data_IF_641025968348
#
_entry.id   IF_641025968348
#
_cell.length_a   1.000
_cell.length_b   1.000
_cell.length_c   1.000
_cell.angle_alpha   90.00
_cell.angle_beta   90.00
_cell.angle_gamma   90.00
#
_symmetry.space_group_name_H-M   'P 1'
#
loop_
_entity.id
_entity.type
_entity.pdbx_description
1 polymer ?
#
# COMPACT_ATOMS: atom_id res chain seq x y z
N UNK A 1 1.08 17.55 16.79
CA UNK A 1 1.03 16.28 16.18
C UNK A 1 1.39 16.19 14.75
N UNK A 2 2.30 15.88 14.16
CA UNK A 2 2.63 15.65 12.92
C UNK A 2 1.52 15.08 11.96
N UNK A 3 1.03 15.47 10.81
CA UNK A 3 -0.65 15.25 10.35
C UNK A 3 0.08 14.12 9.43
N UNK A 4 -0.29 12.84 10.00
CA UNK A 4 0.90 11.64 9.08
C UNK A 4 0.01 11.30 7.55
N UNK A 5 -1.26 11.37 7.70
CA UNK A 5 -2.04 11.38 6.56
C UNK A 5 -1.36 12.54 5.54
N UNK A 6 -1.11 13.92 5.93
CA UNK A 6 -0.70 15.20 4.85
C UNK A 6 0.78 14.71 4.49
N UNK A 7 1.44 13.75 5.25
CA UNK A 7 2.89 13.81 5.34
C UNK A 7 2.81 12.61 3.99
N UNK A 8 2.46 11.61 3.75
CA UNK A 8 2.02 10.03 3.20
C UNK A 8 1.34 11.03 1.79
N UNK A 9 0.76 11.60 1.83
CA UNK A 9 -0.09 12.31 1.01
C UNK A 9 0.70 13.46 -0.27
N UNK A 10 1.71 13.94 0.82
CA UNK A 10 2.50 15.06 -0.03
C UNK A 10 4.20 13.98 -0.58
N UNK A 11 4.32 12.60 -0.33
CA UNK A 11 5.37 11.73 -0.42
C UNK A 11 4.61 11.29 -1.44
N UNK A 12 3.29 10.58 -1.34
CA UNK A 12 3.05 10.08 -2.63
C UNK A 12 2.72 10.71 -4.40
N UNK A 13 2.10 12.18 -3.96
CA UNK A 13 2.74 12.79 -5.12
C UNK A 13 3.47 13.15 -5.69
N UNK A 14 4.41 13.60 -4.83
CA UNK A 14 6.12 13.24 -5.60
C UNK A 14 6.82 11.99 -5.71
N UNK A 15 6.41 11.18 -5.57
CA UNK A 15 7.40 9.32 -5.83
C UNK A 15 5.90 8.93 -6.37
N UNK A 16 5.69 9.15 -7.64
CA UNK A 16 4.75 7.90 -7.91
C UNK A 16 5.45 6.45 -8.17
N UNK A 17 4.52 5.75 -7.65
CA UNK A 17 5.14 3.81 -7.83
C UNK A 17 5.25 3.90 -6.54
N UNK A 18 4.91 4.72 -5.48
CA UNK A 18 5.89 4.21 -3.85
C UNK A 18 5.11 3.01 -3.42
N UNK A 19 6.17 2.05 -2.96
CA UNK A 19 5.64 1.21 -2.00
C UNK A 19 5.12 0.89 -1.05
N UNK A 20 4.74 0.15 -0.26
CA UNK A 20 4.41 -0.19 1.30
C UNK A 20 6.28 0.20 1.71
N UNK A 21 7.41 -0.37 1.89
CA UNK A 21 8.79 0.10 2.05
C UNK A 21 8.44 1.48 1.98
N UNK A 22 8.77 2.13 1.38
CA UNK A 22 8.51 3.75 1.09
C UNK A 22 7.41 4.42 2.21
N UNK A 23 6.25 4.18 2.37
CA UNK A 23 5.33 4.29 3.31
C UNK A 23 6.20 4.24 4.99
N UNK A 24 6.36 2.60 5.24
CA UNK A 24 6.97 2.48 6.22
C UNK A 24 8.22 3.67 6.74
N UNK A 25 8.88 4.72 5.43
CA UNK A 25 9.91 4.69 5.68
C UNK A 25 9.09 6.72 6.19
N UNK A 26 7.88 6.94 5.80
CA UNK A 26 7.36 8.25 5.89
C UNK A 26 6.77 7.81 7.47
N UNK A 27 6.69 6.60 7.59
CA UNK A 27 5.85 6.25 8.99
C UNK A 27 7.12 6.81 10.10
N UNK A 28 8.27 5.99 9.58
CA UNK A 28 9.16 6.13 10.96
C UNK A 28 10.16 7.54 10.63
N UNK A 29 9.55 8.36 9.13
CA UNK A 29 10.94 9.75 9.91
C UNK A 29 9.50 10.37 10.49
N UNK A 30 8.27 10.29 10.56
CA UNK A 30 7.45 10.78 11.34
C UNK A 30 7.17 10.36 13.01
N UNK A 31 7.82 9.54 13.04
CA UNK A 31 7.72 8.49 14.30
C UNK A 31 6.30 8.11 14.63
N UNK A 32 5.75 7.60 13.47
CA UNK A 32 4.30 7.10 14.08
C UNK A 32 4.75 5.64 13.81
N UNK A 33 3.82 4.82 15.08
CA UNK A 33 3.67 3.45 15.48
C UNK A 33 2.97 2.94 14.78
N UNK A 34 3.68 2.38 13.30
CA UNK A 34 2.55 1.36 12.65
C UNK A 34 3.03 0.02 12.57
N UNK A 35 3.92 -0.80 13.36
CA UNK A 35 4.03 -2.28 13.29
C UNK A 35 3.07 -2.66 14.23
N UNK A 36 2.73 -3.94 13.65
CA UNK A 36 1.84 -5.02 13.98
C UNK A 36 1.91 -6.22 13.71
N UNK A 37 1.23 -7.05 13.73
CA UNK A 37 0.66 -8.38 13.60
C UNK A 37 -0.35 -8.77 12.14
N UNK A 38 -0.74 -7.51 11.87
CA UNK A 38 -1.82 -7.48 10.69
C UNK A 38 -1.43 -7.77 9.36
N UNK A 39 -2.37 -8.10 8.37
CA UNK A 39 -1.63 -8.14 6.45
C UNK A 39 -3.00 -7.60 6.20
N UNK A 40 -2.66 -6.50 5.13
CA UNK A 40 -3.76 -6.33 4.13
C UNK A 40 -3.69 -7.08 3.06
N UNK A 41 -4.60 -7.46 2.97
CA UNK A 41 -5.26 -8.71 1.97
C UNK A 41 -6.30 -7.98 0.79
N UNK A 42 -6.39 -8.38 -0.19
CA UNK A 42 -7.85 -8.39 -1.10
C UNK A 42 -8.82 -9.01 -0.41
N UNK A 43 -9.94 -8.24 -0.39
CA UNK A 43 -11.57 -8.11 -0.30
C UNK A 43 -12.14 -9.58 -0.88
N UNK A 44 -11.51 -9.53 -2.11
CA UNK A 44 -12.22 -11.22 -2.30
C UNK A 44 -11.31 -12.78 -2.09
N UNK A 45 -10.45 -12.60 -1.68
CA UNK A 45 -9.68 -13.96 -1.69
C UNK A 45 -8.24 -13.36 -0.66
N UNK A 46 -8.20 -13.57 0.29
CA UNK A 46 -7.53 -13.54 1.72
C UNK A 46 -6.18 -13.90 1.76
N UNK A 47 -6.27 -15.23 0.65
CA UNK A 47 -4.97 -15.88 0.78
C UNK A 47 -3.99 -14.80 -0.59
N UNK A 48 -4.72 -13.85 -0.95
CA UNK A 48 -3.42 -12.73 -1.77
C UNK A 48 -2.92 -11.57 -0.59
N UNK A 49 -2.04 -11.43 -0.74
CA UNK A 49 -1.41 -10.34 0.55
C UNK A 49 -0.92 -9.65 -0.57
N UNK A 50 -0.80 -8.10 -0.10
CA UNK A 50 -0.07 -6.88 -0.57
C UNK A 50 0.83 -6.83 0.23
N UNK A 51 0.36 -6.98 1.46
CA UNK A 51 1.26 -6.11 2.68
C UNK A 51 1.41 -7.36 4.16
N UNK A 52 2.08 -7.16 5.02
CA UNK A 52 1.58 -7.61 6.60
C UNK A 52 2.92 -6.45 7.12
N UNK A 53 2.40 -7.06 8.76
CA UNK A 53 3.61 -6.59 10.10
C UNK A 53 3.18 -5.23 10.40
N UNK A 54 1.85 -4.89 9.95
CA UNK A 54 1.61 -3.37 10.39
C UNK A 54 -0.04 -3.58 11.28
N UNK A 55 -0.13 -2.72 12.09
CA UNK A 55 -1.34 -2.92 13.45
C UNK A 55 -2.62 -2.08 12.53
N UNK A 56 -3.42 -1.89 13.04
CA UNK A 56 -4.85 -1.95 12.24
C UNK A 56 -4.82 -0.19 12.32
N UNK A 57 -4.19 0.67 12.93
CA UNK A 57 -4.40 2.08 12.49
C UNK A 57 -3.75 2.70 11.13
N UNK A 58 -2.56 2.16 10.85
CA UNK A 58 -1.72 2.19 9.66
C UNK A 58 -2.45 1.83 8.62
N UNK A 59 -2.97 0.78 8.38
CA UNK A 59 -3.78 -0.10 7.21
C UNK A 59 -5.13 0.90 6.93
N UNK A 60 -5.42 1.02 8.53
CA UNK A 60 -6.62 1.96 8.20
C UNK A 60 -6.76 2.91 7.35
N UNK A 61 -5.25 4.04 7.69
CA UNK A 61 -4.71 5.25 7.19
C UNK A 61 -4.91 5.32 5.65
N UNK A 62 -4.01 3.68 5.72
CA UNK A 62 -3.77 4.04 3.90
C UNK A 62 -5.27 3.50 3.18
N UNK A 63 -5.79 3.08 3.91
CA UNK A 63 -7.55 2.17 3.37
C UNK A 63 -8.28 3.54 2.72
N UNK A 64 -8.53 4.21 3.93
CA UNK A 64 -9.36 5.81 3.72
C UNK A 64 -8.83 6.08 2.78
N UNK A 65 -7.36 6.44 2.38
CA UNK A 65 -6.94 7.15 1.52
C UNK A 65 -6.84 6.65 -0.04
N UNK A 66 -7.40 5.30 -0.10
CA UNK A 66 -7.41 4.57 -1.15
C UNK A 66 -9.29 5.19 -1.55
N UNK A 67 -10.24 4.86 -0.46
CA UNK A 67 -11.20 4.42 -0.35
C UNK A 67 -11.97 6.15 -0.72
N UNK A 68 -11.22 6.87 -0.26
CA UNK A 68 -11.39 8.90 -0.50
C UNK A 68 -10.98 8.78 -1.44
N UNK A 69 -10.41 8.44 -2.82
CA UNK A 69 -9.66 8.37 -4.18
C UNK A 69 -9.04 9.14 -3.97
N UNK A 70 -7.58 9.83 -2.88
CA UNK A 70 -7.06 10.52 -2.74
C UNK A 70 -5.56 9.69 -3.61
N UNK A 71 -5.56 8.49 -3.36
CA UNK A 71 -4.57 7.80 -3.95
C UNK A 71 -5.17 6.31 -4.70
N UNK A 72 -4.43 5.87 -5.56
CA UNK A 72 -4.71 5.06 -5.83
C UNK A 72 -3.56 3.76 -6.20
N UNK A 73 -3.95 2.69 -6.01
CA UNK A 73 -3.41 1.41 -5.77
C UNK A 73 -3.32 0.02 -6.79
N UNK A 74 -2.34 0.09 -7.46
CA UNK A 74 -1.71 -0.52 -8.73
C UNK A 74 -0.78 -1.88 -8.35
N UNK A 75 -1.27 -2.66 -9.22
CA UNK A 75 -0.28 -4.15 -9.27
C UNK A 75 1.34 -3.55 -10.09
N UNK A 76 2.13 -3.80 -9.62
CA UNK A 76 3.29 -3.30 -9.61
C UNK A 76 4.40 -4.99 -9.87
N UNK A 77 5.90 -4.67 -10.33
CA UNK A 77 6.48 -5.46 -10.34
C UNK A 77 7.38 -5.79 -9.01
N UNK A 78 7.59 -7.06 -8.64
CA UNK A 78 7.96 -7.80 -7.33
C UNK A 78 9.50 -7.07 -7.28
N UNK A 79 10.28 -6.45 -8.45
CA UNK A 79 11.81 -5.57 -8.73
C UNK A 79 11.85 -4.17 -7.67
N UNK A 80 10.84 -3.40 -7.54
CA UNK A 80 10.65 -2.47 -7.04
C UNK A 80 10.89 -2.48 -5.46
N UNK A 81 10.07 -4.10 -4.82
CA UNK A 81 10.75 -4.06 -3.60
C UNK A 81 12.26 -4.10 -3.33
N UNK A 82 12.31 -5.32 -4.29
CA UNK A 82 13.58 -6.19 -3.90
C UNK A 82 15.07 -5.21 -3.94
N UNK A 83 14.62 -4.18 -4.79
CA UNK A 83 15.51 -2.72 -5.14
C UNK A 83 15.96 -2.23 -3.53
N UNK A 84 14.49 -2.34 -2.55
CA UNK A 84 15.22 -1.97 -1.43
C UNK A 84 15.03 -2.78 -0.34
N UNK A 85 15.79 -3.98 -0.93
CA UNK A 85 16.21 -5.48 -0.15
C UNK A 85 14.80 -5.99 0.77
N UNK A 86 14.27 -5.47 0.23
CA UNK A 86 12.39 -6.21 1.17
C UNK A 86 11.60 -6.91 0.04
N UNK A 87 10.76 -7.46 1.12
CA UNK A 87 9.76 -8.28 0.06
C UNK A 87 8.73 -9.06 1.13
N UNK A 88 7.84 -10.09 0.85
CA UNK A 88 7.29 -10.94 1.53
C UNK A 88 7.92 -12.10 1.00
N UNK A 89 8.05 -13.10 2.09
CA UNK A 89 8.46 -14.50 2.18
C UNK A 89 7.14 -15.45 1.81
N UNK A 90 6.53 -15.18 0.88
CA UNK A 90 5.22 -15.82 -0.52
C UNK A 90 6.02 -15.73 -1.85
N UNK A 91 5.39 -17.32 -2.48
CA UNK A 91 5.54 -16.99 -3.99
C UNK A 91 4.35 -15.72 -4.67
N UNK A 92 5.28 -15.02 -5.91
CA UNK A 92 4.25 -13.90 -6.25
C UNK A 92 3.59 -14.66 -6.98
N UNK A 93 1.88 -13.98 -6.93
CA UNK A 93 0.68 -14.39 -7.36
C UNK A 93 0.99 -14.20 -8.88
N UNK A 94 0.30 -15.18 -9.67
CA UNK A 94 0.18 -15.81 -11.09
C UNK A 94 -1.30 -15.65 -11.25
N UNK A 95 -2.14 -16.04 -10.55
CA UNK A 95 -3.69 -16.01 -10.94
C UNK A 95 -4.30 -15.66 -9.61
N UNK A 96 -5.56 -15.35 -10.15
CA UNK A 96 -6.26 -14.96 -8.57
C UNK A 96 -7.14 -16.07 -7.74
N UNK A 97 -7.15 -16.78 -8.51
CA UNK A 97 -7.60 -19.03 -7.73
C UNK A 97 -6.34 -19.21 -7.17
N UNK A 98 -6.15 -18.80 -5.60
CA UNK A 98 -5.10 -19.52 -4.68
C UNK A 98 -5.87 -19.88 -3.57
N UNK A 99 -5.22 -21.28 -2.98
CA UNK A 99 -5.51 -21.72 -1.73
C UNK A 99 -4.39 -21.54 -0.67
N UNK A 100 -3.63 -21.02 -0.98
CA UNK A 100 -2.54 -20.47 -0.02
C UNK A 100 -2.21 -19.03 0.03
N UNK A 101 -1.17 -18.67 0.77
CA UNK A 101 -0.65 -17.08 1.02
C UNK A 101 0.28 -16.93 -0.13
N UNK A 102 -0.05 -15.78 -1.20
CA UNK A 102 0.37 -14.99 -2.58
C UNK A 102 0.97 -14.02 -1.89
N UNK A 103 2.37 -13.34 -2.63
CA UNK A 103 2.35 -11.40 -2.39
C UNK A 103 1.43 -11.56 -3.78
N UNK A 104 1.08 -10.57 -3.93
CA UNK A 104 0.40 -9.58 -5.12
C UNK A 104 1.36 -8.08 -4.58
N UNK A 105 2.42 -7.53 -5.38
CA UNK A 105 3.19 -6.37 -5.33
C UNK A 105 2.01 -5.10 -5.51
N UNK A 106 2.00 -4.44 -4.48
CA UNK A 106 1.11 -3.25 -5.83
C UNK A 106 2.24 -1.62 -5.27
N UNK A 107 1.30 -0.98 -5.90
CA UNK A 107 2.51 0.99 -5.78
C UNK A 107 0.85 1.55 -5.29
N UNK A 108 1.33 2.84 -4.93
CA UNK A 108 0.54 4.05 -4.86
C UNK A 108 0.60 4.86 -5.69
N UNK A 109 0.37 5.48 -6.42
CA UNK A 109 0.13 6.90 -6.90
C UNK A 109 -1.13 7.67 -6.17
N UNK A 110 -0.87 9.55 -6.90
CA UNK A 110 -1.50 10.47 -6.38
C UNK A 110 -2.50 10.29 -7.30
N UNK A 111 -3.96 10.40 -6.74
CA UNK A 111 -5.00 10.92 -7.77
C UNK A 111 -4.93 12.28 -7.99
N UNK A 112 -4.77 12.97 -9.34
CA UNK A 112 -5.22 14.18 -9.42
C UNK A 112 -6.59 14.27 -9.95
N UNK A 113 -7.32 14.81 -9.13
CA UNK A 113 -8.64 15.20 -8.71
C UNK A 113 -8.74 15.90 -10.23
N UNK A 114 -9.52 14.85 -11.47
CA UNK A 114 -10.09 15.41 -12.93
C UNK A 114 -11.40 16.24 -12.30
N UNK A 115 -11.00 17.46 -12.26
CA UNK A 115 -12.65 18.23 -12.41
C UNK A 115 -13.61 17.70 -13.41
N UNK A 116 -14.45 16.76 -13.13
CA UNK A 116 -15.17 16.17 -14.29
C UNK A 116 -15.12 14.41 -14.61
N UNK A 117 -14.88 13.99 -14.02
CA UNK A 117 -15.83 12.21 -14.76
C UNK A 117 -15.91 11.68 -13.69
N UNK A 118 -17.22 11.98 -13.10
CA UNK A 118 -17.64 10.79 -12.53
C UNK A 118 -18.50 9.95 -13.52
N UNK A 119 -17.82 8.80 -13.72
CA UNK A 119 -19.07 7.94 -14.59
C UNK A 119 -18.13 6.59 -14.17
N UNK A 120 -18.81 6.13 -13.07
CA UNK A 120 -19.03 4.54 -13.16
C UNK A 120 -20.43 4.56 -12.46
#
# INVERSE_FOLDING_TARGET
>A
MNNIKGELVNYIKNNAGTSFVEIEKVFDENAFDYKGQGAYTSAVNNNIVYWYGWNKQAFNLVSDLVNDGVIEMNICESIIYIVDGKGLNFPILKSDDVDTYHWLPVAFNFCKKRKGACLK
#
